data_IF_735797746190
#
_entry.id   IF_735797746190
#
_cell.length_a   1.000
_cell.length_b   1.000
_cell.length_c   1.000
_cell.angle_alpha   90.00
_cell.angle_beta   90.00
_cell.angle_gamma   90.00
#
_symmetry.space_group_name_H-M   'P 1'
#
loop_
_entity.id
_entity.type
_entity.pdbx_description
1 polymer ?
#
# COMPACT_ATOMS: atom_id res chain seq x y z
N UNK A 1 4.40 -25.50 -19.85
CA UNK A 1 4.40 -25.24 -18.81
C UNK A 1 4.16 -23.56 -18.25
N UNK A 2 3.17 -23.48 -17.97
CA UNK A 2 2.43 -22.43 -17.44
C UNK A 2 3.13 -21.23 -17.25
N UNK A 3 3.18 -20.31 -18.54
CA UNK A 3 3.47 -18.77 -18.13
C UNK A 3 2.38 -18.46 -17.09
N UNK A 4 2.70 -18.22 -15.76
CA UNK A 4 1.90 -17.40 -14.91
C UNK A 4 2.09 -16.22 -14.95
N UNK A 5 0.90 -15.63 -15.65
CA UNK A 5 0.52 -14.03 -15.75
C UNK A 5 0.93 -13.47 -14.63
N UNK A 6 2.10 -12.82 -14.47
CA UNK A 6 2.68 -12.30 -13.36
C UNK A 6 2.09 -10.53 -13.03
N UNK A 7 0.91 -11.15 -12.69
CA UNK A 7 0.29 -10.08 -12.10
C UNK A 7 1.18 -8.50 -11.75
N UNK A 8 1.08 -7.85 -12.64
CA UNK A 8 2.15 -6.82 -12.58
C UNK A 8 1.61 -5.60 -11.45
N UNK A 9 1.98 -5.60 -10.55
CA UNK A 9 1.49 -4.99 -9.17
C UNK A 9 1.77 -3.52 -9.60
N UNK A 10 0.67 -2.46 -9.19
CA UNK A 10 1.09 -1.31 -9.55
C UNK A 10 1.53 -0.47 -8.72
N UNK A 11 2.76 0.52 -8.69
CA UNK A 11 3.60 1.37 -7.74
C UNK A 11 2.67 1.78 -6.76
N UNK A 12 2.66 1.92 -5.29
CA UNK A 12 1.48 2.69 -4.79
C UNK A 12 1.83 3.84 -4.68
N UNK A 13 3.02 4.36 -5.16
CA UNK A 13 3.40 6.01 -4.74
C UNK A 13 2.65 7.07 -6.19
N UNK A 14 2.64 6.31 -7.44
CA UNK A 14 3.24 6.79 -8.73
C UNK A 14 1.54 6.07 -9.65
N UNK A 15 1.20 5.00 -9.22
CA UNK A 15 0.00 4.40 -9.34
C UNK A 15 0.84 3.77 -11.00
N UNK A 16 1.88 3.95 -11.63
CA UNK A 16 2.57 2.99 -12.76
C UNK A 16 3.11 1.82 -12.13
N UNK A 17 3.66 0.89 -13.35
CA UNK A 17 4.22 -0.37 -13.47
C UNK A 17 5.22 -0.73 -11.96
N UNK A 18 5.29 -1.25 -11.19
CA UNK A 18 5.64 -2.05 -9.95
C UNK A 18 7.21 -2.87 -10.45
N UNK A 19 8.11 -2.14 -9.96
CA UNK A 19 9.65 -3.30 -10.67
C UNK A 19 10.32 -3.45 -9.46
N UNK A 20 9.86 -3.61 -8.23
CA UNK A 20 10.57 -4.01 -7.55
C UNK A 20 9.42 -3.53 -5.95
N UNK A 21 9.83 -4.16 -4.59
CA UNK A 21 9.44 -4.25 -3.39
C UNK A 21 10.30 -3.18 -2.76
N UNK A 22 9.79 -2.17 -1.58
CA UNK A 22 10.53 -1.36 -0.83
C UNK A 22 11.06 -2.16 0.40
N UNK A 23 11.46 -1.17 1.08
CA UNK A 23 11.81 -2.01 2.38
C UNK A 23 10.96 -2.76 3.02
N UNK A 24 9.43 -2.52 2.59
CA UNK A 24 8.74 -2.87 3.68
C UNK A 24 7.55 -3.65 2.62
N UNK A 25 8.15 -4.29 1.86
CA UNK A 25 7.27 -4.96 0.92
C UNK A 25 6.39 -4.37 -0.21
N UNK A 26 6.29 -3.09 -0.42
CA UNK A 26 5.18 -2.74 -1.03
C UNK A 26 5.58 -2.72 -2.36
N UNK A 27 4.78 -2.65 -3.43
CA UNK A 27 5.25 -3.37 -4.75
C UNK A 27 5.35 -1.33 -5.25
N UNK A 28 6.73 -1.18 -5.37
CA UNK A 28 7.29 -0.21 -6.27
C UNK A 28 7.97 0.43 -7.31
N UNK A 29 7.78 1.32 -8.29
CA UNK A 29 8.78 1.24 -9.89
C UNK A 29 10.27 1.64 -8.86
N UNK A 30 10.97 1.64 -10.09
CA UNK A 30 12.28 1.67 -9.84
C UNK A 30 12.73 2.73 -8.99
N UNK A 31 12.15 4.19 -9.32
CA UNK A 31 12.08 5.67 -8.64
C UNK A 31 11.87 5.59 -7.39
N UNK A 32 10.69 4.88 -6.98
CA UNK A 32 10.09 4.71 -5.53
C UNK A 32 11.06 3.66 -4.53
N UNK A 33 11.79 2.92 -4.80
CA UNK A 33 12.42 2.33 -4.39
C UNK A 33 12.78 2.04 -2.47
N UNK A 34 13.25 3.45 -2.92
CA UNK A 34 14.06 3.95 -1.43
C UNK A 34 12.94 5.16 -0.81
N UNK A 35 11.15 4.85 -1.37
CA UNK A 35 10.74 5.78 -0.60
C UNK A 35 9.63 4.58 0.59
N UNK A 36 9.91 5.57 2.03
CA UNK A 36 9.03 4.94 2.84
C UNK A 36 7.52 4.91 2.56
N UNK A 37 6.80 4.12 3.23
CA UNK A 37 5.21 4.16 3.22
C UNK A 37 4.84 5.50 3.40
N UNK A 38 3.50 5.73 2.51
CA UNK A 38 2.70 6.98 2.42
C UNK A 38 2.32 6.50 4.59
N UNK A 39 3.31 7.95 5.22
CA UNK A 39 2.69 7.79 6.67
C UNK A 39 1.54 8.07 6.37
N UNK A 40 0.95 7.24 6.56
CA UNK A 40 -0.72 7.46 6.39
C UNK A 40 -1.42 7.11 7.86
N UNK A 41 -2.03 8.59 8.31
CA UNK A 41 -1.99 8.55 9.54
C UNK A 41 -4.00 7.93 10.13
N UNK A 42 -4.26 7.18 10.55
CA UNK A 42 -5.66 6.90 10.68
C UNK A 42 -6.46 7.94 11.34
N UNK A 43 -7.27 7.52 10.56
CA UNK A 43 -8.33 9.51 11.49
C UNK A 43 -8.97 9.07 12.64
N UNK A 44 -9.37 7.79 13.12
CA UNK A 44 -10.01 7.71 14.25
C UNK A 44 -8.91 7.69 15.16
N UNK A 45 -7.41 7.15 15.73
CA UNK A 45 -6.85 7.46 16.50
C UNK A 45 -5.28 8.22 16.04
N UNK A 46 -4.99 8.40 15.09
CA UNK A 46 -3.25 9.23 14.81
C UNK A 46 -2.79 8.32 15.23
N UNK A 47 -2.47 6.80 15.01
CA UNK A 47 -1.64 6.43 14.82
C UNK A 47 -1.26 5.80 13.21
N UNK A 48 -0.16 5.26 12.98
CA UNK A 48 0.49 5.11 11.75
C UNK A 48 -0.89 4.07 11.15
N UNK A 49 -0.54 3.71 9.34
CA UNK A 49 -1.21 2.48 9.41
C UNK A 49 -0.39 2.20 8.41
N UNK A 50 -0.26 0.36 8.17
CA UNK A 50 0.52 -0.03 7.31
C UNK A 50 -0.29 -0.70 6.09
N UNK A 51 0.11 -0.49 5.11
CA UNK A 51 -0.78 -1.56 4.02
C UNK A 51 -0.06 -3.17 4.09
N UNK A 52 -1.41 -3.84 4.01
CA UNK A 52 -1.43 -5.06 4.11
C UNK A 52 -2.29 -6.07 3.56
N UNK A 53 -1.54 -6.96 2.63
CA UNK A 53 -1.91 -8.07 2.18
C UNK A 53 -3.57 -9.05 2.73
N UNK A 54 -4.50 -8.67 1.81
CA UNK A 54 -5.56 -9.58 2.36
C UNK A 54 -6.76 -10.27 1.31
N UNK A 55 -7.35 -11.00 1.54
CA UNK A 55 -8.31 -11.67 0.34
C UNK A 55 -8.54 -11.56 -0.42
N UNK A 56 -9.06 -10.16 -0.39
CA UNK A 56 -10.13 -8.99 -1.50
C UNK A 56 -8.47 -7.97 -2.42
N UNK A 57 -7.24 -8.13 -1.95
CA UNK A 57 -6.63 -7.07 -2.20
C UNK A 57 -5.89 -6.13 -1.27
N UNK A 58 -5.35 -5.40 -1.01
CA UNK A 58 -4.35 -4.57 0.06
C UNK A 58 -5.02 -3.58 0.66
N UNK A 59 -4.86 -3.20 1.54
CA UNK A 59 -5.82 -2.27 2.66
C UNK A 59 -4.45 -1.65 3.56
N UNK A 60 -5.20 -0.60 4.17
CA UNK A 60 -4.40 0.29 5.45
C UNK A 60 -4.86 -0.26 6.29
N UNK A 61 -4.07 -1.05 7.53
CA UNK A 61 -4.26 -1.52 8.52
C UNK A 61 -4.07 -0.71 9.81
N UNK A 62 -4.06 0.36 10.48
CA UNK A 62 -4.05 0.48 11.74
C UNK A 62 -3.15 0.04 12.12
N UNK A 63 -1.68 0.42 12.68
CA UNK A 63 -0.75 -0.21 13.43
C UNK A 63 -0.83 -0.34 14.97
N UNK A 64 -2.10 0.55 15.24
CA UNK A 64 -2.57 0.08 16.84
C UNK A 64 -3.12 -0.92 17.07
N UNK A 65 -3.90 -1.95 16.06
CA UNK A 65 -4.11 -3.06 16.78
C UNK A 65 -3.93 -3.59 17.73
N UNK A 66 -4.40 -4.20 18.79
CA UNK A 66 -6.55 -4.42 18.91
C UNK A 66 -6.68 -3.56 19.30
N UNK A 67 -5.83 -2.18 19.59
CA UNK A 67 -6.63 -0.73 20.13
C UNK A 67 -7.59 -0.15 19.11
N UNK A 68 -6.83 -0.27 18.04
CA UNK A 68 -7.89 0.32 16.83
C UNK A 68 -7.89 -0.72 15.78
N UNK A 69 -9.13 -1.14 15.76
CA UNK A 69 -9.31 -1.90 14.38
C UNK A 69 -9.72 -1.79 13.09
N UNK A 70 -9.61 -0.33 12.82
CA UNK A 70 -9.81 0.43 11.75
C UNK A 70 -8.82 -0.02 10.46
N UNK A 71 -9.49 -0.23 9.60
CA UNK A 71 -9.13 -0.68 8.47
C UNK A 71 -9.21 0.21 7.23
N UNK A 72 -8.72 0.08 6.27
CA UNK A 72 -9.33 1.34 4.88
C UNK A 72 -8.84 0.75 3.89
N UNK A 73 -9.73 1.02 2.37
CA UNK A 73 -9.46 0.13 1.63
C UNK A 73 -8.16 0.83 0.77
N UNK A 74 -7.02 0.66 -0.04
CA UNK A 74 -6.11 1.82 -0.62
C UNK A 74 -6.36 2.51 -1.80
N UNK A 75 -7.99 2.13 -2.29
CA UNK A 75 -8.05 3.39 -3.15
C UNK A 75 -8.86 4.70 -2.50
N UNK A 76 -8.84 4.30 -1.04
CA UNK A 76 -9.73 5.74 -0.87
C UNK A 76 -8.24 6.94 0.28
N UNK A 77 -7.26 6.07 0.47
CA UNK A 77 -6.24 6.56 1.11
C UNK A 77 -4.93 7.32 -0.09
N UNK A 78 -4.95 6.37 -1.12
CA UNK A 78 -4.11 7.15 -2.57
C UNK A 78 -4.67 8.13 -3.23
N UNK A 79 -5.50 8.73 -2.78
CA UNK A 79 -6.77 9.72 -3.42
C UNK A 79 -6.08 11.13 -3.56
N UNK A 80 -4.73 11.15 -3.71
CA UNK A 80 -4.12 12.37 -4.46
C UNK A 80 -4.14 12.16 -6.28
N UNK A 81 -5.37 12.62 -6.27
CA UNK A 81 -5.51 12.54 -7.96
C UNK A 81 -4.60 13.71 -7.88
N UNK A 82 -3.77 13.28 -9.13
CA UNK A 82 -3.15 14.35 -9.62
C UNK A 82 -4.47 15.11 -10.95
N UNK A 83 -5.01 16.20 -10.89
CA UNK A 83 -5.95 17.26 -12.03
C UNK A 83 -4.76 17.50 -12.38
#
# INVERSE_FOLDING_TARGET
>A
MSLKETKMASCVFCGESATKQNQEGQPVCREHADQSPKNVECPDCGLPMKLKEGRYGFFWGCEGYPQCQKTFQVQELAGAKDE
#
